data_IF_296009828565
#
_entry.id   IF_296009828565
#
_cell.length_a   1.000
_cell.length_b   1.000
_cell.length_c   1.000
_cell.angle_alpha   90.00
_cell.angle_beta   90.00
_cell.angle_gamma   90.00
#
_symmetry.space_group_name_H-M   'P 1'
#
loop_
_entity.id
_entity.type
_entity.pdbx_description
1 polymer ?
#
# COMPACT_ATOMS: atom_id res chain seq x y z
N UNK A 1 10.27 3.18 36.63
CA UNK A 1 10.78 4.52 34.82
C UNK A 1 9.27 4.45 34.21
N UNK A 2 9.05 5.28 33.52
CA UNK A 2 8.27 5.40 32.87
C UNK A 2 8.63 4.75 30.86
N UNK A 3 8.13 4.27 30.43
CA UNK A 3 8.86 3.74 28.85
C UNK A 3 7.27 4.20 28.12
N UNK A 4 7.37 4.71 27.03
CA UNK A 4 6.79 4.82 25.80
C UNK A 4 6.53 3.53 24.89
N UNK A 5 5.36 3.31 24.57
CA UNK A 5 4.92 2.55 23.62
C UNK A 5 4.19 2.81 22.73
N UNK A 6 3.80 2.20 21.21
CA UNK A 6 3.30 2.58 20.54
C UNK A 6 2.04 2.06 20.84
N UNK A 7 0.71 2.43 20.65
CA UNK A 7 -0.52 2.39 20.55
C UNK A 7 -1.09 1.53 19.14
N UNK A 8 -2.04 0.93 18.88
CA UNK A 8 -2.56 -0.11 17.65
C UNK A 8 -3.44 1.34 17.20
N UNK A 9 -3.54 1.50 15.95
CA UNK A 9 -4.49 2.63 15.02
C UNK A 9 -5.25 1.70 14.04
N UNK A 10 -6.35 2.41 13.90
CA UNK A 10 -7.43 2.10 12.79
C UNK A 10 -6.61 1.68 11.25
N UNK A 11 -6.69 0.62 10.60
CA UNK A 11 -6.90 0.37 9.11
C UNK A 11 -6.95 1.59 8.48
N UNK A 12 -8.18 1.94 8.41
CA UNK A 12 -8.69 2.59 7.74
C UNK A 12 -8.05 3.98 8.22
N UNK A 13 -7.35 4.78 9.30
CA UNK A 13 -6.69 5.84 9.43
C UNK A 13 -5.09 6.25 8.52
N UNK A 14 -4.95 4.58 7.90
CA UNK A 14 -3.86 4.73 7.22
C UNK A 14 -4.23 4.75 5.74
N UNK A 15 -2.82 4.90 5.05
CA UNK A 15 -2.83 5.01 3.54
C UNK A 15 -1.35 4.17 3.18
N UNK A 16 -1.15 3.26 1.90
CA UNK A 16 -0.09 2.76 0.78
C UNK A 16 0.39 4.20 0.70
N UNK A 17 1.99 4.22 1.26
CA UNK A 17 2.78 5.22 0.22
C UNK A 17 3.26 3.88 -0.83
N UNK A 18 3.19 4.26 -2.06
CA UNK A 18 3.42 3.62 -3.06
C UNK A 18 4.95 3.91 -3.53
N UNK A 19 5.83 3.09 -3.57
CA UNK A 19 7.16 3.09 -4.00
C UNK A 19 7.38 2.99 -4.87
N UNK A 20 6.82 3.66 -5.96
CA UNK A 20 6.80 4.25 -7.25
C UNK A 20 6.72 5.32 -7.71
N UNK A 21 5.73 6.32 -6.64
CA UNK A 21 5.33 7.71 -7.26
C UNK A 21 5.30 8.50 -5.74
N UNK A 22 5.86 7.89 -4.68
CA UNK A 22 6.09 8.42 -3.50
C UNK A 22 4.92 8.84 -2.76
N UNK A 23 3.40 8.87 -3.44
CA UNK A 23 2.65 9.34 -2.89
C UNK A 23 1.39 8.46 -1.97
N UNK A 24 0.95 8.94 -1.22
CA UNK A 24 -0.40 8.01 -0.55
C UNK A 24 -1.44 7.91 -1.44
N UNK A 25 -1.66 6.75 -2.20
CA UNK A 25 -2.59 5.97 -2.78
C UNK A 25 -3.55 4.92 -2.22
N UNK A 26 -4.78 4.88 -3.04
CA UNK A 26 -5.48 3.65 -2.56
C UNK A 26 -4.89 2.63 -3.34
N UNK A 27 -5.56 1.49 -3.04
CA UNK A 27 -4.62 -0.18 -4.14
C UNK A 27 -6.05 -0.64 -4.81
N UNK A 28 -5.95 -0.96 -5.80
CA UNK A 28 -6.75 -1.55 -6.77
C UNK A 28 -6.09 -2.89 -7.38
N UNK A 29 -6.89 -3.93 -7.73
CA UNK A 29 -5.94 -5.22 -8.04
C UNK A 29 -6.54 -5.59 -9.64
N UNK A 30 -5.24 -5.90 -10.49
CA UNK A 30 -5.48 -6.26 -11.46
C UNK A 30 -4.87 -8.28 -12.00
N UNK A 31 -5.54 -8.25 -12.97
CA UNK A 31 -4.24 -9.33 -13.34
C UNK A 31 -3.39 -8.94 -13.92
N UNK A 32 -2.46 -9.90 -13.52
CA UNK A 32 -1.19 -9.77 -13.77
C UNK A 32 -0.07 -11.20 -15.05
N UNK A 33 0.79 -10.60 -15.47
CA UNK A 33 1.29 -11.36 -16.81
C UNK A 33 0.86 -12.73 -16.54
N UNK A 34 0.99 -13.55 -15.35
CA UNK A 34 0.43 -15.20 -15.08
C UNK A 34 -0.88 -15.52 -14.75
N UNK A 35 -1.53 -14.72 -14.74
CA UNK A 35 -2.75 -14.68 -14.74
C UNK A 35 -3.15 -14.36 -12.56
N UNK A 36 -2.43 -14.04 -11.92
CA UNK A 36 -1.87 -13.56 -10.86
C UNK A 36 -2.56 -12.55 -10.39
N UNK A 37 -3.51 -12.41 -9.56
CA UNK A 37 -3.86 -11.30 -9.15
C UNK A 37 -2.80 -10.26 -8.56
N UNK A 38 -2.43 -8.95 -8.87
CA UNK A 38 -1.68 -7.74 -8.80
C UNK A 38 -1.84 -6.55 -7.89
N UNK A 39 -1.99 -5.98 -7.01
CA UNK A 39 -2.32 -4.80 -6.23
C UNK A 39 -1.59 -3.98 -7.31
N UNK A 40 -2.47 -2.60 -7.59
CA UNK A 40 -1.90 -1.60 -8.33
C UNK A 40 -1.99 -0.23 -7.59
N UNK A 41 -1.36 0.72 -7.64
CA UNK A 41 -1.57 1.74 -7.59
C UNK A 41 -2.51 2.56 -8.11
N UNK A 42 -3.53 2.86 -7.58
CA UNK A 42 -4.73 3.08 -8.46
C UNK A 42 -4.50 4.82 -8.72
N UNK A 43 -2.95 5.54 -8.49
CA UNK A 43 -2.58 6.74 -9.23
C UNK A 43 -1.91 6.88 -10.15
N UNK A 44 -0.63 5.81 -10.46
CA UNK A 44 -0.01 5.90 -11.10
C UNK A 44 -0.16 4.58 -11.94
N UNK A 45 -0.85 3.77 -11.87
CA UNK A 45 -1.11 2.55 -12.19
C UNK A 45 -0.12 1.37 -12.24
N UNK A 46 1.00 1.44 -11.83
CA UNK A 46 1.87 0.12 -11.46
C UNK A 46 1.77 -0.59 -10.48
N UNK A 47 2.38 -1.61 -10.53
CA UNK A 47 2.53 -2.46 -9.17
C UNK A 47 3.22 -2.04 -7.86
N UNK A 48 2.22 -2.68 -7.14
CA UNK A 48 2.47 -2.05 -5.52
C UNK A 48 3.50 -3.05 -4.90
N UNK A 49 3.36 -3.88 -5.42
CA UNK A 49 4.04 -5.63 -4.40
C UNK A 49 5.58 -5.95 -5.09
N UNK A 50 6.03 -4.98 -6.04
CA UNK A 50 7.06 -5.42 -6.80
C UNK A 50 8.38 -4.73 -6.41
N UNK A 51 8.60 -4.74 -5.19
CA UNK A 51 9.55 -3.80 -4.33
C UNK A 51 10.36 -5.24 -4.00
#
# INVERSE_FOLDING_TARGET
GRIQKPAPLDVAKVALICPRCDKPSRVGKTAGAEGKMVRVCKKCGEPVDAS
#
